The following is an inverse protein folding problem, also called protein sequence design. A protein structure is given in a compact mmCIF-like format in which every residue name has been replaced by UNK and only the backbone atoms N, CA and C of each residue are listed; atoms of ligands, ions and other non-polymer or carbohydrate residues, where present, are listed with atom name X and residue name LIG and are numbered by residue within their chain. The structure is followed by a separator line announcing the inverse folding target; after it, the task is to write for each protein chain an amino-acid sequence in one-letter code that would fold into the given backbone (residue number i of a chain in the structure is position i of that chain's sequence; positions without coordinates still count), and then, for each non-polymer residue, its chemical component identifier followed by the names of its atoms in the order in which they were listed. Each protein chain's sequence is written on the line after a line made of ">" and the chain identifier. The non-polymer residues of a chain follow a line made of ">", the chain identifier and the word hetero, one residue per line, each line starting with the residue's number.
data_IF_093886595068
#
_entry.id   IF_093886595068
#
_cell.length_a   1.000
_cell.length_b   1.000
_cell.length_c   1.000
_cell.angle_alpha   90.00
_cell.angle_beta   90.00
_cell.angle_gamma   90.00
#
_symmetry.space_group_name_H-M   'P 1'
#
loop_
_entity.id
_entity.type
_entity.pdbx_description
1 polymer ?
#
# COMPACT_ATOMS: atom_id res chain seq x y z
N UNK A 1 -47.38 44.59 -23.61
CA UNK A 1 -46.25 43.62 -24.20
C UNK A 1 -45.03 43.96 -23.40
N UNK A 2 -44.42 42.67 -23.03
CA UNK A 2 -43.56 42.77 -21.76
C UNK A 2 -41.97 43.44 -22.13
N UNK A 3 -41.08 43.56 -20.56
CA UNK A 3 -40.20 44.12 -20.91
C UNK A 3 -39.76 44.72 -19.54
N UNK A 4 -39.79 43.72 -18.81
CA UNK A 4 -39.02 43.43 -17.21
C UNK A 4 -37.87 43.62 -17.29
N UNK A 5 -37.02 44.64 -17.13
CA UNK A 5 -35.60 44.71 -17.23
C UNK A 5 -34.90 44.37 -15.24
N UNK A 6 -35.16 43.25 -15.74
CA UNK A 6 -33.89 42.54 -14.85
C UNK A 6 -32.52 42.64 -14.42
N UNK A 7 -32.83 43.93 -13.59
CA UNK A 7 -30.78 44.67 -12.82
C UNK A 7 -29.99 42.98 -12.87
N UNK A 8 -28.95 43.31 -13.58
CA UNK A 8 -28.03 42.68 -13.22
C UNK A 8 -27.53 42.30 -11.94
N UNK A 9 -27.76 41.71 -11.04
CA UNK A 9 -27.82 41.01 -9.75
C UNK A 9 -26.86 40.16 -9.57
N UNK A 10 -25.76 40.80 -9.59
CA UNK A 10 -24.28 40.23 -9.49
C UNK A 10 -24.60 39.31 -8.00
N UNK A 11 -25.62 38.35 -7.98
CA UNK A 11 -25.52 36.94 -7.62
C UNK A 11 -24.50 36.18 -7.55
N UNK A 12 -23.53 36.34 -6.74
CA UNK A 12 -22.23 35.38 -6.04
C UNK A 12 -21.12 35.62 -5.99
N UNK A 13 -20.80 35.65 -4.28
CA UNK A 13 -19.35 36.26 -4.40
C UNK A 13 -18.25 35.57 -5.46
N UNK A 14 -17.88 36.94 -5.82
CA UNK A 14 -16.19 37.08 -6.79
C UNK A 14 -15.14 36.54 -6.48
N UNK A 15 -15.01 36.66 -4.54
CA UNK A 15 -14.01 35.95 -3.98
C UNK A 15 -13.87 34.69 -4.03
N UNK A 16 -15.13 34.00 -4.36
CA UNK A 16 -15.02 32.41 -4.14
C UNK A 16 -14.62 31.74 -5.52
N UNK A 17 -14.88 32.77 -6.00
CA UNK A 17 -14.35 32.23 -7.71
C UNK A 17 -13.23 32.41 -7.88
N UNK A 18 -12.72 33.97 -7.76
CA UNK A 18 -11.06 33.73 -7.68
C UNK A 18 -10.15 32.79 -7.12
N UNK A 19 -10.69 32.38 -5.59
CA UNK A 19 -10.23 31.24 -5.18
C UNK A 19 -10.12 29.95 -5.77
N UNK A 20 -11.18 29.57 -6.33
CA UNK A 20 -11.50 28.32 -7.21
C UNK A 20 -10.11 28.49 -8.30
N UNK A 21 -10.39 28.77 -9.21
CA UNK A 21 -9.57 29.81 -10.34
C UNK A 21 -8.19 29.45 -10.01
N UNK A 22 -7.73 30.19 -8.79
CA UNK A 22 -6.25 30.12 -8.57
C UNK A 22 -6.04 28.72 -8.20
N UNK A 23 -6.78 28.05 -7.51
CA UNK A 23 -6.42 26.94 -7.07
C UNK A 23 -6.30 25.98 -8.42
N UNK A 24 -6.93 26.41 -9.22
CA UNK A 24 -6.56 25.85 -10.43
C UNK A 24 -5.32 26.03 -11.25
N UNK A 25 -5.04 27.08 -11.31
CA UNK A 25 -4.03 27.74 -11.97
C UNK A 25 -2.78 26.86 -11.09
N UNK A 26 -2.87 27.18 -9.50
CA UNK A 26 -1.62 26.94 -8.97
C UNK A 26 -1.53 25.17 -8.79
N UNK A 27 -2.52 24.70 -9.31
CA UNK A 27 -2.25 23.11 -9.45
C UNK A 27 -2.11 22.31 -11.29
N UNK A 28 -2.04 23.23 -11.71
CA UNK A 28 -1.80 23.24 -12.95
C UNK A 28 -0.02 23.66 -13.11
N UNK A 29 0.19 24.83 -12.66
CA UNK A 29 1.85 24.98 -12.33
C UNK A 29 2.79 24.32 -11.69
N UNK A 30 2.16 23.78 -10.44
CA UNK A 30 2.46 22.37 -10.04
C UNK A 30 2.85 21.49 -10.75
N UNK A 31 1.37 20.91 -11.52
CA UNK A 31 1.90 19.89 -12.64
C UNK A 31 2.95 20.00 -13.53
N UNK A 32 2.89 21.27 -13.98
CA UNK A 32 4.37 21.38 -15.15
C UNK A 32 5.82 21.76 -14.26
N UNK A 33 5.64 22.43 -13.55
CA UNK A 33 7.09 22.58 -12.75
C UNK A 33 7.61 20.93 -12.09
N UNK A 34 6.49 20.06 -11.63
CA UNK A 34 6.96 18.49 -12.04
C UNK A 34 7.23 18.02 -13.13
N UNK A 35 7.11 18.20 -14.21
CA UNK A 35 7.33 17.91 -15.83
C UNK A 35 8.29 18.03 -15.98
N UNK A 36 8.61 20.13 -16.12
CA UNK A 36 9.68 20.27 -16.17
C UNK A 36 11.17 19.54 -15.47
N UNK A 37 11.13 19.21 -13.97
CA UNK A 37 11.77 18.76 -12.82
C UNK A 37 12.14 17.04 -13.48
N UNK A 38 11.05 16.00 -14.36
CA UNK A 38 11.25 15.21 -14.00
C UNK A 38 12.16 15.44 -15.57
N UNK A 39 11.74 16.13 -16.61
CA UNK A 39 12.94 16.31 -17.91
C UNK A 39 14.32 16.69 -17.31
N UNK A 40 14.66 17.08 -15.96
CA UNK A 40 15.87 17.23 -15.60
C UNK A 40 16.49 16.25 -15.02
N UNK A 41 15.64 15.24 -14.74
CA UNK A 41 15.77 13.93 -13.71
C UNK A 41 15.96 14.08 -12.55
N UNK A 42 15.17 14.96 -12.10
CA UNK A 42 14.56 15.10 -10.56
C UNK A 42 13.43 14.27 -10.49
N UNK A 43 13.37 13.18 -9.88
CA UNK A 43 12.39 12.54 -10.09
C UNK A 43 12.01 12.54 -8.68
N UNK A 44 10.49 13.20 -8.68
CA UNK A 44 9.70 13.03 -7.47
C UNK A 44 8.63 12.24 -7.09
N UNK A 45 8.57 11.94 -5.93
CA UNK A 45 7.55 10.98 -5.64
C UNK A 45 8.01 9.99 -4.37
N UNK A 46 6.98 9.17 -3.60
CA UNK A 46 7.09 8.77 -2.65
C UNK A 46 7.34 6.74 -3.22
N UNK A 47 6.39 6.73 -4.17
CA UNK A 47 6.79 5.20 -4.97
C UNK A 47 8.05 5.24 -5.81
N UNK A 48 8.86 4.63 -5.17
CA UNK A 48 10.29 4.01 -5.41
C UNK A 48 10.07 3.24 -6.79
N UNK A 49 9.44 2.59 -7.05
CA UNK A 49 9.04 1.84 -8.43
C UNK A 49 9.23 2.69 -9.35
N UNK A 50 7.31 3.66 -9.40
CA UNK A 50 7.73 4.50 -10.44
C UNK A 50 8.66 5.74 -10.82
N UNK A 51 9.49 5.95 -9.57
CA UNK A 51 10.45 6.88 -9.48
C UNK A 51 11.44 5.55 -10.49
N UNK A 52 11.70 4.29 -10.52
CA UNK A 52 12.80 3.57 -11.08
C UNK A 52 12.38 3.27 -12.36
N UNK A 53 11.17 3.24 -12.68
CA UNK A 53 10.49 3.18 -14.42
C UNK A 53 10.94 4.47 -15.15
N UNK A 54 10.93 5.96 -14.34
CA UNK A 54 10.89 7.24 -14.95
C UNK A 54 12.85 7.44 -15.25
N UNK A 55 13.68 6.47 -14.68
CA UNK A 55 15.02 6.78 -14.49
C UNK A 55 15.59 5.74 -15.35
N UNK A 56 14.98 4.55 -15.78
CA UNK A 56 15.36 3.45 -16.79
C UNK A 56 15.03 4.36 -17.90
N UNK A 57 13.62 4.59 -18.27
CA UNK A 57 13.20 5.42 -19.57
C UNK A 57 14.68 6.40 -19.88
N UNK A 58 14.45 7.62 -18.94
CA UNK A 58 15.69 8.25 -18.98
C UNK A 58 16.80 7.91 -19.61
N UNK A 59 17.12 7.03 -18.99
CA UNK A 59 18.73 6.37 -19.52
C UNK A 59 18.89 5.46 -20.73
N UNK A 60 17.77 4.97 -21.61
CA UNK A 60 17.15 4.31 -22.51
C UNK A 60 17.45 5.61 -23.47
N UNK A 61 16.80 6.54 -23.34
CA UNK A 61 16.17 8.00 -23.98
C UNK A 61 18.03 8.39 -24.49
N UNK A 62 19.05 8.41 -23.18
CA UNK A 62 20.36 9.39 -22.85
C UNK A 62 20.83 8.29 -24.23
N UNK A 63 20.94 7.15 -24.01
CA UNK A 63 21.61 5.52 -24.97
C UNK A 63 21.24 6.09 -26.28
N UNK A 64 20.11 6.19 -26.44
CA UNK A 64 18.94 6.49 -28.23
C UNK A 64 20.18 7.52 -28.52
N UNK A 65 20.33 8.67 -27.79
CA UNK A 65 20.77 9.81 -28.70
C UNK A 65 22.37 10.14 -28.58
N UNK A 66 23.14 9.13 -27.72
CA UNK A 66 24.40 8.95 -28.22
C UNK A 66 24.37 8.13 -29.30
N UNK A 67 23.58 7.15 -29.67
CA UNK A 67 24.09 6.44 -31.22
C UNK A 67 23.57 7.36 -32.02
N UNK A 68 22.93 8.16 -32.16
CA UNK A 68 22.17 8.81 -33.26
C UNK A 68 23.28 10.15 -33.03
N UNK A 69 23.20 11.02 -32.74
CA UNK A 69 24.23 12.22 -32.53
C UNK A 69 24.96 12.26 -30.90
N UNK A 70 26.39 11.77 -30.93
CA UNK A 70 27.04 11.82 -30.11
C UNK A 70 27.65 13.28 -29.08
N UNK A 71 27.60 14.32 -30.10
CA UNK A 71 28.18 15.70 -29.87
C UNK A 71 27.35 16.29 -29.00
N UNK A 72 25.58 15.99 -29.52
CA UNK A 72 24.68 17.20 -28.65
C UNK A 72 24.62 15.99 -27.59
N UNK A 73 24.56 14.78 -27.36
CA UNK A 73 24.36 13.82 -26.32
C UNK A 73 25.52 14.47 -25.07
N UNK A 74 26.69 14.74 -25.29
CA UNK A 74 27.59 15.26 -24.44
C UNK A 74 27.30 16.35 -23.91
N UNK A 75 26.75 17.49 -24.98
CA UNK A 75 26.91 18.88 -24.70
C UNK A 75 25.30 18.99 -23.90
N UNK A 76 24.09 17.89 -23.96
CA UNK A 76 23.35 17.60 -23.08
C UNK A 76 23.55 17.11 -21.71
N UNK A 77 24.72 16.13 -21.51
CA UNK A 77 24.80 15.41 -20.65
C UNK A 77 25.53 16.70 -19.55
N UNK A 78 26.23 17.65 -19.81
CA UNK A 78 26.94 18.51 -19.05
C UNK A 78 26.10 19.63 -18.61
N UNK A 79 25.02 19.96 -19.29
CA UNK A 79 24.14 21.13 -19.12
C UNK A 79 23.63 20.61 -18.14
N UNK A 80 22.64 19.49 -17.81
CA UNK A 80 22.30 18.54 -17.11
C UNK A 80 23.25 17.97 -15.96
N UNK A 81 24.15 18.22 -15.69
CA UNK A 81 25.00 17.85 -14.72
C UNK A 81 25.40 19.26 -13.69
N UNK A 82 25.78 20.18 -14.58
CA UNK A 82 25.89 21.78 -14.43
C UNK A 82 24.60 21.92 -13.07
N UNK A 83 22.99 21.83 -13.88
CA UNK A 83 22.05 22.21 -13.40
C UNK A 83 21.70 21.26 -12.31
N UNK A 84 21.91 20.34 -12.01
CA UNK A 84 21.51 19.02 -11.10
C UNK A 84 22.21 19.92 -10.07
N UNK A 85 23.70 20.27 -10.61
CA UNK A 85 25.06 20.34 -9.32
C UNK A 85 24.67 22.01 -8.94
N UNK A 86 24.17 23.14 -9.21
CA UNK A 86 23.55 24.10 -8.70
C UNK A 86 22.04 24.11 -8.16
N UNK A 87 20.87 22.86 -8.65
CA UNK A 87 20.13 22.41 -7.79
C UNK A 87 20.50 21.89 -6.02
N UNK A 88 21.56 21.28 -6.33
CA UNK A 88 21.66 20.05 -5.26
C UNK A 88 22.78 21.23 -4.24
N UNK A 89 23.42 22.86 -4.61
CA UNK A 89 24.26 23.42 -4.25
C UNK A 89 22.77 24.32 -3.74
N UNK A 90 21.65 24.47 -4.03
CA UNK A 90 20.69 25.45 -3.77
C UNK A 90 19.60 24.37 -2.43
N UNK A 91 20.69 23.33 -1.83
CA UNK A 91 19.97 22.23 -0.92
C UNK A 91 18.53 21.25 -1.66
N UNK A 92 18.27 21.15 -2.74
CA UNK A 92 16.94 20.29 -3.37
C UNK A 92 17.48 18.82 -3.43
N UNK A 93 16.99 18.17 -2.69
CA UNK A 93 16.68 16.87 -2.54
C UNK A 93 16.57 16.00 -4.26
N UNK A 94 18.22 16.01 -5.01
CA UNK A 94 18.04 14.98 -6.28
C UNK A 94 18.34 13.96 -5.82
N UNK A 95 17.79 12.87 -6.33
CA UNK A 95 17.68 11.49 -6.61
C UNK A 95 17.94 10.67 -8.12
N UNK A 96 19.03 10.93 -8.46
CA UNK A 96 20.02 10.50 -9.72
C UNK A 96 20.59 9.03 -9.72
N UNK A 97 20.72 8.54 -8.85
CA UNK A 97 22.21 7.52 -8.80
C UNK A 97 20.55 6.09 -8.70
N UNK A 98 20.53 5.68 -10.19
CA UNK A 98 19.96 4.66 -10.52
C UNK A 98 20.28 3.13 -9.72
N UNK A 99 21.34 3.12 -9.15
CA UNK A 99 21.62 1.89 -8.18
C UNK A 99 21.26 2.34 -6.75
N UNK A 100 20.88 3.28 -6.07
CA UNK A 100 20.02 3.53 -5.22
C UNK A 100 18.48 4.05 -5.28
N UNK A 101 18.13 3.83 -6.10
CA UNK A 101 17.05 4.10 -6.54
C UNK A 101 15.79 2.78 -6.58
N UNK A 102 16.89 2.16 -7.20
CA UNK A 102 17.12 0.00 -7.48
C UNK A 102 16.81 -0.39 -5.70
N UNK A 103 17.54 -0.21 -5.23
CA UNK A 103 17.86 -0.64 -3.63
C UNK A 103 16.52 -0.01 -2.64
N UNK A 104 16.42 1.40 -3.16
CA UNK A 104 15.09 1.64 -2.41
C UNK A 104 13.58 1.23 -3.04
N UNK A 105 13.52 0.65 -4.49
CA UNK A 105 12.22 -0.02 -4.66
C UNK A 105 12.07 -1.13 -4.10
N UNK A 106 13.64 -1.97 -4.27
CA UNK A 106 13.88 -3.58 -3.19
C UNK A 106 13.45 -3.47 -1.61
N UNK A 107 13.62 -2.13 -1.14
CA UNK A 107 13.52 -2.09 0.55
C UNK A 107 11.89 -1.89 0.57
N UNK A 108 11.23 -0.74 -0.49
CA UNK A 108 9.91 -0.57 0.09
C UNK A 108 8.86 -1.87 -0.79
N UNK A 109 9.42 -3.22 -1.67
CA UNK A 109 9.18 -4.30 -1.87
C UNK A 109 9.06 -5.10 -0.51
N UNK A 110 10.20 -5.31 0.34
CA UNK A 110 10.49 -6.02 1.48
C UNK A 110 9.72 -5.86 2.48
N UNK A 111 9.62 -4.11 2.74
CA UNK A 111 8.63 -4.06 3.54
C UNK A 111 6.99 -4.07 3.99
N UNK A 112 6.24 -4.21 2.08
CA UNK A 112 5.12 -4.69 1.98
C UNK A 112 5.44 -6.39 2.26
N UNK A 113 5.93 -6.72 1.84
CA UNK A 113 6.81 -8.30 2.09
C UNK A 113 6.14 -9.14 3.43
N UNK A 114 7.32 -8.06 3.93
CA UNK A 114 6.84 -8.44 5.59
C UNK A 114 6.04 -8.30 6.37
N UNK A 115 5.33 -6.89 5.62
CA UNK A 115 4.04 -6.35 6.39
C UNK A 115 2.75 -7.46 6.45
N UNK A 116 2.85 -7.90 4.95
CA UNK A 116 1.54 -9.17 4.52
C UNK A 116 1.97 -10.51 5.19
N UNK A 117 3.70 -10.58 5.36
CA UNK A 117 3.55 -11.96 6.38
C UNK A 117 3.22 -11.85 7.98
N UNK A 118 3.25 -10.50 8.44
CA UNK A 118 2.85 -10.38 10.13
C UNK A 118 1.19 -10.41 9.63
N UNK A 119 0.70 -9.57 8.29
CA UNK A 119 -0.72 -9.64 8.88
C UNK A 119 -1.04 -11.41 8.60
N UNK A 120 -0.70 -12.25 7.92
CA UNK A 120 -1.02 -13.21 7.50
C UNK A 120 -0.64 -14.38 8.51
N UNK A 121 0.63 -14.28 9.52
CA UNK A 121 0.59 -14.81 11.13
C UNK A 121 -0.45 -14.56 11.71
N UNK A 122 -1.02 -13.12 11.83
CA UNK A 122 -1.88 -12.56 12.93
C UNK A 122 -3.57 -13.29 12.31
N UNK A 123 -3.79 -13.37 11.41
CA UNK A 123 -5.18 -14.01 10.73
C UNK A 123 -4.91 -15.46 11.49
N UNK A 124 -3.97 -16.51 10.97
CA UNK A 124 -3.76 -17.63 11.67
C UNK A 124 -3.55 -18.35 12.27
N UNK A 125 -2.85 -17.12 13.63
CA UNK A 125 -3.11 -17.13 14.74
C UNK A 125 -4.05 -16.78 15.47
N UNK A 126 -5.03 -15.80 14.84
CA UNK A 126 -6.64 -15.72 15.35
C UNK A 126 -7.44 -16.77 15.29
N UNK A 127 -7.31 -17.29 13.88
CA UNK A 127 -8.18 -18.61 13.43
C UNK A 127 -7.41 -19.76 14.71
N UNK A 128 -6.43 -20.30 14.57
CA UNK A 128 -5.78 -21.46 15.20
C UNK A 128 -6.39 -21.06 16.55
N UNK A 129 -6.58 -19.72 16.92
CA UNK A 129 -7.14 -19.77 18.45
C UNK A 129 -8.60 -19.46 18.84
N UNK A 130 -9.27 -19.51 17.72
CA UNK A 130 -10.81 -19.79 18.20
C UNK A 130 -11.01 -21.05 18.02
N UNK A 131 -10.59 -21.56 17.12
CA UNK A 131 -10.04 -23.37 16.62
C UNK A 131 -10.28 -24.07 18.17
N UNK A 132 -9.12 -23.95 18.76
CA UNK A 132 -8.89 -24.44 20.20
C UNK A 132 -9.75 -24.04 21.50
N UNK A 133 -10.18 -23.10 21.43
CA UNK A 133 -10.89 -22.62 22.22
C UNK A 133 -12.30 -23.02 22.14
N UNK A 134 -13.20 -23.54 20.65
CA UNK A 134 -14.04 -24.08 20.28
C UNK A 134 -14.02 -26.18 20.71
N UNK A 135 -12.84 -26.02 20.27
CA UNK A 135 -12.33 -28.10 20.64
C UNK A 135 -12.37 -28.06 22.19
N UNK A 136 -11.59 -26.94 23.18
CA UNK A 136 -11.73 -27.14 24.34
C UNK A 136 -13.19 -27.49 25.32
N UNK A 137 -14.18 -26.82 24.24
CA UNK A 137 -15.42 -26.48 24.85
C UNK A 137 -16.27 -27.52 24.42
N UNK A 138 -15.88 -28.13 22.86
CA UNK A 138 -16.56 -29.60 22.31
C UNK A 138 -16.43 -30.88 23.10
N UNK A 139 -14.79 -30.70 23.89
CA UNK A 139 -14.01 -31.56 24.66
C UNK A 139 -14.99 -31.59 26.11
N UNK A 140 -15.15 -30.67 26.75
CA UNK A 140 -15.84 -30.43 28.27
C UNK A 140 -17.17 -30.26 27.93
N UNK A 141 -17.45 -30.31 27.02
CA UNK A 141 -19.30 -30.52 26.42
C UNK A 141 -19.37 -32.45 26.70
N UNK A 142 -18.19 -33.06 25.86
CA UNK A 142 -18.65 -34.66 25.57
C UNK A 142 -18.18 -34.91 26.77
N UNK A 143 -17.17 -35.03 27.60
CA UNK A 143 -16.77 -35.59 28.94
C UNK A 143 -17.88 -34.61 29.99
N UNK A 144 -18.84 -34.16 29.98
CA UNK A 144 -20.37 -33.77 30.70
C UNK A 144 -21.38 -34.86 30.21
N UNK A 145 -21.09 -34.98 28.67
CA UNK A 145 -22.49 -35.94 28.44
C UNK A 145 -21.80 -37.40 28.90
N UNK A 146 -20.33 -37.57 28.73
CA UNK A 146 -19.98 -39.06 28.87
C UNK A 146 -20.39 -39.11 30.58
N UNK A 147 -19.34 -38.24 31.25
CA UNK A 147 -20.03 -38.48 32.57
C UNK A 147 -21.42 -38.45 33.32
N UNK A 148 -22.67 -38.10 32.87
CA UNK A 148 -23.83 -38.07 32.97
C UNK A 148 -24.12 -39.30 32.24
N UNK A 149 -23.36 -40.44 31.57
CA UNK A 149 -23.85 -41.62 30.75
C UNK A 149 -23.02 -42.79 32.13
N UNK A 150 -21.93 -42.30 32.02
CA UNK A 150 -21.21 -43.34 33.19
C UNK A 150 -22.44 -43.34 34.43
N UNK A 151 -22.47 -42.07 34.78
CA UNK A 151 -23.52 -41.73 36.37
C UNK A 151 -24.63 -42.74 36.56
N UNK A 152 -25.14 -42.77 35.60
CA UNK A 152 -26.36 -43.69 34.88
C UNK A 152 -26.47 -45.23 34.38
N UNK A 153 -25.33 -45.75 34.35
CA UNK A 153 -24.66 -46.69 34.25
C UNK A 153 -24.32 -47.11 35.89
N UNK A 154 -23.59 -46.62 36.20
CA UNK A 154 -22.99 -46.73 37.63
C UNK A 154 -24.66 -46.99 38.66
N UNK A 155 -25.19 -46.14 38.60
CA UNK A 155 -27.14 -46.53 38.80
C UNK A 155 -27.33 -47.78 38.39
N UNK A 156 -27.69 -48.31 37.68
CA UNK A 156 -28.34 -49.30 37.13
C UNK A 156 -27.46 -50.44 37.47
N UNK A 157 -26.06 -50.54 37.52
CA UNK A 157 -25.53 -51.72 38.18
C UNK A 157 -25.54 -51.98 39.53
N UNK A 158 -25.18 -50.70 40.38
CA UNK A 158 -25.70 -51.08 41.77
C UNK A 158 -27.18 -51.57 42.09
N UNK A 159 -28.39 -51.09 41.08
CA UNK A 159 -29.58 -51.62 41.20
C UNK A 159 -29.76 -53.10 40.56
N UNK A 160 -28.89 -53.70 40.09
CA UNK A 160 -28.95 -55.22 39.83
C UNK A 160 -29.65 -55.16 38.12
N UNK A 161 -30.15 -53.99 37.47
CA UNK A 161 -30.63 -54.43 36.32
C UNK A 161 -29.71 -54.50 35.29
N UNK A 162 -27.89 -54.34 35.36
CA UNK A 162 -27.39 -54.59 34.44
C UNK A 162 -25.83 -55.28 35.14
N UNK A 163 -25.47 -56.29 34.63
CA UNK A 163 -24.14 -57.24 34.41
C UNK A 163 -22.96 -56.60 34.09
N UNK A 164 -22.16 -56.20 35.23
CA UNK A 164 -20.84 -55.07 34.48
C UNK A 164 -19.88 -55.87 33.64
N UNK A 165 -19.87 -57.23 33.77
CA UNK A 165 -18.56 -57.93 32.89
C UNK A 165 -19.43 -58.16 31.24
N UNK A 166 -19.61 -57.90 30.69
CA UNK A 166 -20.06 -57.78 29.30
C UNK A 166 -19.99 -56.62 28.30
N UNK A 167 -19.13 -55.81 29.08
CA UNK A 167 -19.13 -54.55 28.09
C UNK A 167 -17.33 -54.23 27.56
N UNK A 168 -16.68 -55.09 28.63
CA UNK A 168 -15.28 -54.97 28.01
C UNK A 168 -14.51 -56.42 26.99
N UNK A 169 -15.77 -56.73 26.07
CA UNK A 169 -15.06 -58.23 25.87
C UNK A 169 -15.58 -57.74 23.88
N UNK A 170 -15.45 -56.49 23.83
CA UNK A 170 -15.24 -56.62 22.30
C UNK A 170 -14.35 -55.11 22.31
#
# INVERSE_FOLDING_TARGET
>A
MEGLFFSKIKVGNEELNLTATSDRKFKRTKIQNRIKNEKLGIFSGRDAKKILTKAEKQEQEMKALVVEAPEMANELQERRKWKLACLKAQGIKVRDDIKLIRRSAKMQENKKKKSRKAWEKRISQQEKQKQERQTKRNEHIQARKDAKKKKRYRRLVKKGHIIPELKNSQ
#
